data_IF_987618828968
#
_entry.id   IF_987618828968
#
_cell.length_a   1.000
_cell.length_b   1.000
_cell.length_c   1.000
_cell.angle_alpha   90.00
_cell.angle_beta   90.00
_cell.angle_gamma   90.00
#
_symmetry.space_group_name_H-M   'P 1'
#
loop_
_entity.id
_entity.type
_entity.pdbx_description
1 polymer ?
#
# COMPACT_ATOMS: atom_id res chain seq x y z
N UNK A 1 19.27 20.50 -8.15
CA UNK A 1 19.47 19.07 -8.74
C UNK A 1 20.85 18.62 -8.40
N UNK A 2 20.93 18.41 -6.47
CA UNK A 2 22.25 17.92 -5.98
C UNK A 2 21.77 16.52 -5.48
N UNK A 3 21.88 15.27 -6.47
CA UNK A 3 21.93 13.90 -6.09
C UNK A 3 23.33 13.57 -5.62
N UNK A 4 24.43 14.66 -4.83
CA UNK A 4 25.83 14.00 -4.41
C UNK A 4 26.18 13.63 -3.03
N UNK A 5 24.67 13.64 -2.25
CA UNK A 5 24.93 13.87 -0.40
C UNK A 5 24.65 12.62 0.26
N UNK A 6 24.96 11.27 -0.47
CA UNK A 6 24.13 9.91 -0.25
C UNK A 6 25.81 8.87 -0.02
N UNK A 7 26.96 9.86 -0.23
CA UNK A 7 28.30 8.79 0.38
C UNK A 7 29.01 8.99 1.44
N UNK A 8 28.91 9.66 2.24
CA UNK A 8 29.07 9.98 3.79
C UNK A 8 28.05 10.28 5.07
N UNK A 9 29.25 8.83 5.90
CA UNK A 9 28.71 8.60 7.04
C UNK A 9 27.50 8.12 7.30
N UNK A 10 27.50 6.72 8.03
CA UNK A 10 26.65 5.83 8.98
C UNK A 10 26.73 7.23 9.74
N UNK A 11 25.20 6.80 10.55
CA UNK A 11 24.21 7.98 11.31
C UNK A 11 23.83 9.02 10.58
N UNK A 12 22.73 9.25 9.55
CA UNK A 12 21.72 9.89 9.59
C UNK A 12 20.65 8.94 10.41
N UNK A 13 19.80 10.07 11.35
CA UNK A 13 18.88 9.52 11.81
C UNK A 13 17.55 9.09 11.20
N UNK A 14 16.95 8.28 11.05
CA UNK A 14 15.91 7.39 10.82
C UNK A 14 14.84 8.46 10.12
N UNK A 15 14.40 9.43 10.41
CA UNK A 15 13.85 10.89 10.26
C UNK A 15 13.74 11.52 9.39
N UNK A 16 15.52 11.00 8.92
CA UNK A 16 15.70 12.43 8.16
C UNK A 16 15.63 12.07 6.63
N UNK A 17 15.46 10.38 6.45
CA UNK A 17 15.40 9.82 4.70
C UNK A 17 13.45 10.03 4.87
N UNK A 18 12.91 9.94 5.39
CA UNK A 18 11.37 9.55 5.37
C UNK A 18 10.72 10.98 5.10
N UNK A 19 11.66 11.77 5.93
CA UNK A 19 10.44 13.35 5.49
C UNK A 19 10.89 14.07 4.40
N UNK A 20 12.53 13.93 3.94
CA UNK A 20 12.56 13.97 2.77
C UNK A 20 11.68 13.49 1.60
N UNK A 21 11.62 11.61 1.46
CA UNK A 21 10.39 11.26 0.56
C UNK A 21 9.08 12.00 0.86
N UNK A 22 8.42 11.90 2.35
CA UNK A 22 7.41 12.61 2.64
C UNK A 22 7.22 14.14 1.42
N UNK A 23 7.67 14.74 1.78
CA UNK A 23 8.03 15.93 1.27
C UNK A 23 8.09 15.81 -0.81
N UNK A 24 9.05 15.04 -1.25
CA UNK A 24 8.97 15.32 -2.49
C UNK A 24 7.75 14.44 -2.95
N UNK A 25 6.84 13.71 -2.00
CA UNK A 25 5.85 12.66 -2.55
C UNK A 25 4.66 13.70 -2.49
N UNK A 26 4.53 14.46 -1.19
CA UNK A 26 3.47 15.57 -1.10
C UNK A 26 3.62 16.63 -2.40
N UNK A 27 5.19 17.08 -2.89
CA UNK A 27 5.00 17.69 -3.99
C UNK A 27 4.51 17.50 -4.91
N UNK A 28 4.76 16.47 -5.85
CA UNK A 28 4.02 15.85 -6.81
C UNK A 28 2.58 15.48 -6.42
N UNK A 29 2.66 15.45 -5.43
CA UNK A 29 1.19 14.85 -5.33
C UNK A 29 -0.06 16.28 -5.74
N UNK A 30 0.45 17.48 -5.20
CA UNK A 30 0.17 19.07 -4.81
C UNK A 30 0.02 19.36 -6.74
N UNK A 31 1.14 18.73 -7.50
CA UNK A 31 1.23 19.16 -8.79
C UNK A 31 0.53 18.64 -9.57
N UNK A 32 -0.37 17.55 -9.23
CA UNK A 32 -0.95 16.39 -9.96
C UNK A 32 -0.13 15.67 -11.02
N UNK A 33 1.11 15.64 -10.80
CA UNK A 33 2.40 15.47 -11.36
C UNK A 33 2.73 13.47 -10.82
N UNK A 34 1.83 12.76 -10.69
CA UNK A 34 1.83 11.47 -10.03
C UNK A 34 2.63 10.28 -10.83
N UNK A 35 1.46 10.60 -12.06
CA UNK A 35 2.07 10.06 -13.55
C UNK A 35 3.79 10.15 -13.94
N UNK A 36 4.40 11.61 -14.05
CA UNK A 36 5.69 11.39 -14.18
C UNK A 36 6.44 11.09 -13.40
N UNK A 37 5.80 10.58 -12.11
CA UNK A 37 6.76 10.71 -10.52
C UNK A 37 7.11 9.06 -10.86
N UNK A 38 6.21 8.51 -11.58
CA UNK A 38 6.04 6.86 -11.59
C UNK A 38 7.17 6.73 -12.35
N UNK A 39 7.09 6.99 -13.83
CA UNK A 39 7.80 7.20 -14.68
C UNK A 39 9.40 7.47 -14.15
N UNK A 40 9.82 8.70 -13.49
CA UNK A 40 11.09 8.47 -13.41
C UNK A 40 11.33 7.37 -12.44
N UNK A 41 11.13 7.18 -11.46
CA UNK A 41 11.27 6.18 -10.61
C UNK A 41 11.26 4.82 -11.43
N UNK A 42 10.35 4.77 -12.12
CA UNK A 42 10.98 3.63 -12.95
C UNK A 42 11.85 3.37 -13.60
N UNK A 43 12.59 4.42 -14.31
CA UNK A 43 13.38 4.79 -15.09
C UNK A 43 14.78 4.25 -14.49
N UNK A 44 14.37 5.25 -13.27
CA UNK A 44 15.48 4.97 -12.40
C UNK A 44 15.90 3.27 -11.84
N UNK A 45 14.76 2.76 -11.25
CA UNK A 45 14.94 1.21 -11.27
C UNK A 45 15.38 0.40 -12.74
N UNK A 46 14.96 0.76 -13.51
CA UNK A 46 15.66 -0.13 -14.86
C UNK A 46 17.28 0.66 -15.06
N UNK A 47 17.64 1.93 -14.65
CA UNK A 47 19.01 2.06 -14.72
C UNK A 47 19.95 1.07 -14.25
N UNK A 48 19.34 1.00 -13.00
CA UNK A 48 19.84 0.44 -11.76
C UNK A 48 20.07 -1.79 -12.15
N UNK A 49 18.70 -2.10 -12.69
CA UNK A 49 18.72 -3.25 -13.43
C UNK A 49 20.06 -2.97 -14.50
N UNK A 50 20.18 -2.36 -15.73
CA UNK A 50 21.10 -2.37 -16.10
C UNK A 50 22.58 -2.46 -15.57
N UNK A 51 22.78 -1.65 -14.59
CA UNK A 51 24.28 -1.53 -13.78
C UNK A 51 24.67 -2.51 -13.14
N UNK A 52 23.60 -3.07 -12.45
CA UNK A 52 24.06 -4.18 -11.34
C UNK A 52 23.73 -5.51 -11.38
N UNK A 53 22.61 -5.97 -12.70
CA UNK A 53 22.42 -6.77 -12.74
C UNK A 53 20.77 -7.04 -12.34
N UNK A 54 19.92 -8.17 -12.70
CA UNK A 54 18.87 -8.26 -12.52
C UNK A 54 18.62 -8.91 -10.40
N UNK A 55 20.12 -9.50 -10.53
CA UNK A 55 19.88 -10.41 -9.11
C UNK A 55 20.70 -9.39 -8.28
N UNK A 56 20.97 -8.65 -8.17
CA UNK A 56 21.79 -7.42 -6.88
C UNK A 56 20.78 -6.53 -6.84
N UNK A 57 19.49 -5.98 -7.64
CA UNK A 57 19.06 -4.55 -7.05
C UNK A 57 18.08 -4.86 -6.12
N UNK A 58 17.95 -6.19 -5.34
CA UNK A 58 17.02 -6.28 -4.32
C UNK A 58 18.34 -6.38 -2.83
N UNK A 59 19.43 -6.13 -3.47
CA UNK A 59 20.28 -6.08 -2.17
C UNK A 59 21.42 -4.94 -2.13
N UNK A 60 20.67 -3.78 -3.09
CA UNK A 60 21.02 -2.65 -3.51
C UNK A 60 20.19 -1.71 -2.96
N UNK A 61 20.52 -0.80 -1.64
CA UNK A 61 19.62 0.07 -1.14
C UNK A 61 19.00 1.35 -1.22
N UNK A 62 20.20 1.89 -2.69
CA UNK A 62 19.06 2.92 -3.80
C UNK A 62 17.96 2.82 -4.14
N UNK A 63 17.89 1.36 -5.02
CA UNK A 63 17.22 0.37 -5.64
C UNK A 63 15.77 0.41 -4.47
N UNK A 64 15.75 -0.54 -3.14
CA UNK A 64 15.07 -0.48 -2.36
C UNK A 64 14.03 0.72 -2.04
N UNK A 65 14.91 1.57 -1.95
CA UNK A 65 14.59 3.35 -1.50
C UNK A 65 13.41 3.48 -2.51
N UNK A 66 13.98 3.09 -3.82
CA UNK A 66 13.42 3.77 -4.99
C UNK A 66 12.20 2.74 -5.05
N UNK A 67 11.79 1.46 -5.03
CA UNK A 67 11.13 0.40 -5.03
C UNK A 67 10.15 1.21 -3.81
N UNK A 68 10.31 1.56 -2.27
CA UNK A 68 9.81 1.70 -1.63
C UNK A 68 8.82 2.96 -2.15
N UNK A 69 9.50 4.10 -2.61
CA UNK A 69 9.00 5.24 -2.92
C UNK A 69 7.94 5.15 -4.41
N UNK A 70 7.58 4.04 -4.95
CA UNK A 70 6.82 3.76 -6.18
C UNK A 70 5.95 2.90 -4.82
N UNK A 71 5.91 2.82 -4.11
CA UNK A 71 4.89 2.03 -3.04
C UNK A 71 3.95 3.01 -2.28
N UNK A 72 4.46 4.19 -2.22
CA UNK A 72 4.14 4.52 -1.14
C UNK A 72 3.57 5.56 -2.50
N UNK A 73 3.86 5.75 -3.84
CA UNK A 73 3.11 6.85 -4.80
C UNK A 73 1.60 6.07 -5.03
N UNK A 74 1.81 4.54 -5.01
CA UNK A 74 0.67 3.55 -5.66
C UNK A 74 0.07 3.84 -4.51
N UNK A 75 0.14 4.03 -2.78
CA UNK A 75 -0.90 4.70 -2.22
C UNK A 75 -1.71 5.91 -2.11
N UNK A 76 -0.74 6.59 -3.17
CA UNK A 76 -1.58 8.25 -3.10
C UNK A 76 -2.63 8.10 -4.38
N UNK A 77 -2.41 6.94 -5.11
CA UNK A 77 -3.37 6.61 -6.24
C UNK A 77 -4.23 6.05 -5.51
N UNK A 78 -4.42 5.19 -4.61
CA UNK A 78 -5.51 4.70 -3.87
C UNK A 78 -5.21 3.08 -4.66
N UNK A 79 -3.75 2.26 -5.38
CA UNK A 79 -4.18 1.54 -5.77
C UNK A 79 -2.97 0.77 -4.96
N UNK A 80 -3.54 0.46 -3.69
CA UNK A 80 -3.04 -0.59 -2.70
C UNK A 80 -2.76 -2.03 -3.05
N UNK A 81 -3.10 -2.84 -4.48
CA UNK A 81 -2.35 -3.36 -4.48
C UNK A 81 -1.08 -3.81 -5.00
N UNK A 82 -1.04 -2.62 -6.61
CA UNK A 82 0.50 -2.04 -6.63
C UNK A 82 1.05 -1.75 -5.50
N UNK A 83 0.73 -1.15 -4.68
CA UNK A 83 1.94 -0.32 -3.34
C UNK A 83 2.25 -1.52 -2.13
N UNK A 84 1.49 -2.39 -1.75
CA UNK A 84 1.69 -3.88 -1.74
C UNK A 84 2.95 -4.58 -2.39
N UNK A 85 2.59 -5.13 -3.41
CA UNK A 85 3.85 -5.96 -4.77
C UNK A 85 4.93 -5.09 -4.24
N UNK A 86 5.03 -3.26 -3.90
CA UNK A 86 6.48 -2.50 -4.34
C UNK A 86 6.73 -3.19 -2.72
N UNK A 87 6.01 -2.79 -1.72
CA UNK A 87 6.43 -2.79 -0.44
C UNK A 87 7.05 -4.28 0.20
N UNK A 88 6.61 -5.26 -0.71
CA UNK A 88 7.16 -6.68 -0.32
C UNK A 88 8.35 -6.62 -0.72
N UNK A 89 8.10 -6.25 -2.30
CA UNK A 89 10.03 -6.31 -2.57
C UNK A 89 10.98 -5.34 -1.82
N UNK A 90 10.22 -4.67 -1.50
CA UNK A 90 11.08 -3.13 -0.59
C UNK A 90 11.51 -4.28 0.61
N UNK A 91 10.85 -4.74 1.52
CA UNK A 91 11.22 -5.46 2.82
C UNK A 91 11.49 -6.88 2.36
N UNK A 92 11.56 -7.20 1.38
CA UNK A 92 12.36 -8.42 1.32
C UNK A 92 13.54 -8.23 1.31
N UNK A 93 14.26 -7.31 0.36
CA UNK A 93 15.44 -6.34 -0.13
C UNK A 93 15.90 -5.95 1.75
N UNK A 94 15.46 -5.38 2.11
CA UNK A 94 15.59 -4.90 3.50
C UNK A 94 16.01 -5.83 4.50
N UNK A 95 15.19 -6.82 4.31
CA UNK A 95 15.66 -8.07 5.14
C UNK A 95 17.01 -8.87 4.83
N UNK A 96 17.23 -8.63 3.60
CA UNK A 96 18.44 -9.27 3.10
C UNK A 96 19.61 -8.10 3.39
N UNK A 97 19.64 -7.50 3.09
CA UNK A 97 20.41 -6.73 3.43
C UNK A 97 20.98 -5.92 4.82
N UNK A 98 20.23 -5.51 5.59
CA UNK A 98 20.16 -5.44 6.82
C UNK A 98 20.16 -6.23 8.31
N UNK A 99 19.44 -7.33 8.09
CA UNK A 99 18.95 -8.62 8.14
C UNK A 99 17.19 -7.83 9.29
N UNK A 100 16.80 -9.25 9.78
CA UNK A 100 15.65 -8.75 10.42
C UNK A 100 15.08 -7.94 11.04
N UNK A 101 16.11 -7.92 12.22
CA UNK A 101 16.53 -6.93 12.92
C UNK A 101 16.33 -5.72 13.36
N UNK A 102 16.88 -5.30 12.03
CA UNK A 102 17.10 -3.84 11.92
C UNK A 102 15.84 -3.20 12.02
N UNK A 103 16.43 -1.83 12.09
CA UNK A 103 15.07 -0.89 12.37
C UNK A 103 14.32 -0.53 11.17
N UNK A 104 14.90 -0.52 9.87
CA UNK A 104 14.29 -0.48 8.57
C UNK A 104 13.44 -1.75 8.04
N UNK A 105 14.12 -3.02 8.14
CA UNK A 105 13.29 -4.00 8.11
C UNK A 105 12.21 -4.37 9.07
N UNK A 106 12.27 -3.92 10.42
CA UNK A 106 10.72 -3.75 10.91
C UNK A 106 9.94 -3.10 11.10
N UNK A 107 10.19 -1.58 10.36
CA UNK A 107 9.58 -0.54 9.37
C UNK A 107 9.20 -0.85 8.35
N UNK A 108 9.76 -1.44 6.80
CA UNK A 108 9.38 -1.87 6.18
C UNK A 108 7.83 -3.14 6.35
N UNK A 109 8.20 -3.96 7.11
CA UNK A 109 7.40 -4.98 7.25
C UNK A 109 6.08 -4.86 8.27
N UNK A 110 6.15 -3.75 8.88
CA UNK A 110 4.96 -3.16 9.84
C UNK A 110 4.10 -2.35 8.98
N UNK A 111 4.52 -1.47 8.00
CA UNK A 111 3.76 -0.99 6.82
C UNK A 111 3.53 -1.95 6.30
N UNK A 112 3.85 -3.17 5.77
CA UNK A 112 3.08 -4.48 4.99
C UNK A 112 1.85 -4.94 5.78
N UNK A 113 1.75 -5.27 7.18
CA UNK A 113 0.63 -5.62 7.74
C UNK A 113 -0.05 -4.47 7.98
N UNK A 114 0.15 -3.45 7.94
CA UNK A 114 -0.79 -1.90 7.85
C UNK A 114 -1.58 -1.67 6.78
N UNK A 115 -1.33 -2.39 5.58
CA UNK A 115 -1.69 -2.31 4.38
C UNK A 115 -2.36 -3.41 3.96
N UNK A 116 -1.89 -4.49 4.62
CA UNK A 116 -2.93 -5.94 4.70
C UNK A 116 -4.14 -5.74 5.12
N UNK A 117 -3.98 -5.19 6.76
CA UNK A 117 -4.90 -4.64 7.40
C UNK A 117 -6.14 -4.41 6.71
N UNK A 118 -5.77 -2.75 5.86
CA UNK A 118 -6.38 -2.14 5.37
C UNK A 118 -7.42 -2.72 3.81
N UNK A 119 -6.21 -3.50 3.44
CA UNK A 119 -7.09 -3.80 2.16
C UNK A 119 -8.33 -4.92 2.71
N UNK A 120 -7.69 -5.99 3.64
CA UNK A 120 -8.89 -6.73 4.36
C UNK A 120 -10.17 -6.32 4.61
N UNK A 121 -9.90 -5.11 5.90
CA UNK A 121 -11.08 -3.92 6.15
C UNK A 121 -12.13 -3.45 5.13
N UNK A 122 -11.19 -2.80 3.52
CA UNK A 122 -11.59 -2.63 2.55
C UNK A 122 -12.65 -3.79 1.74
N UNK A 123 -12.19 -5.08 1.83
CA UNK A 123 -12.78 -6.08 1.21
C UNK A 123 -14.31 -6.45 1.99
N UNK A 124 -13.85 -6.54 3.78
CA UNK A 124 -14.64 -6.52 4.27
C UNK A 124 -16.08 -5.48 4.38
N UNK A 125 -15.61 -4.49 4.02
CA UNK A 125 -16.66 -3.31 3.96
C UNK A 125 -17.13 -3.48 2.91
N UNK A 126 -16.96 -3.57 1.51
CA UNK A 126 -17.67 -3.66 0.43
C UNK A 126 -18.34 -5.22 0.07
N UNK A 127 -17.92 -6.66 1.12
CA UNK A 127 -19.00 -7.12 1.42
C UNK A 127 -20.31 -7.30 2.45
N UNK A 128 -20.12 -6.10 3.28
CA UNK A 128 -21.28 -5.95 3.71
C UNK A 128 -22.07 -4.79 3.29
N UNK A 129 -21.46 -3.87 2.32
CA UNK A 129 -22.24 -2.92 1.58
C UNK A 129 -23.67 -4.22 0.67
N UNK A 130 -22.19 -4.95 -0.15
CA UNK A 130 -23.01 -5.89 -0.87
C UNK A 130 -24.51 -6.52 -0.45
N UNK A 131 -23.87 -6.90 0.72
CA UNK A 131 -24.95 -8.07 1.65
C UNK A 131 -26.46 -7.06 2.25
N UNK A 132 -25.94 -5.82 2.49
CA UNK A 132 -26.75 -4.95 3.13
C UNK A 132 -28.01 -4.06 1.88
N UNK A 133 -27.00 -3.96 0.60
CA UNK A 133 -28.00 -3.89 -0.58
C UNK A 133 -28.69 -5.20 -0.73
N UNK A 134 -28.56 -6.17 -1.14
CA UNK A 134 -29.21 -7.79 -1.42
C UNK A 134 -30.42 -7.73 -0.74
N UNK A 135 -30.08 -7.77 0.96
CA UNK A 135 -31.37 -7.98 1.94
C UNK A 135 -31.68 -6.69 1.92
N UNK A 136 -31.64 -5.30 1.46
CA UNK A 136 -32.61 -4.27 1.60
C UNK A 136 -33.95 -4.20 0.33
N UNK A 137 -32.98 -4.92 -0.95
CA UNK A 137 -33.83 -5.46 -1.71
C UNK A 137 -35.21 -6.81 -1.30
N UNK A 138 -34.81 -7.94 -0.33
CA UNK A 138 -35.54 -8.71 0.05
C UNK A 138 -36.80 -7.93 1.05
N UNK A 139 -36.80 -7.18 1.81
CA UNK A 139 -38.03 -6.48 2.28
C UNK A 139 -38.55 -5.63 1.44
N UNK A 140 -38.44 -5.26 -0.23
CA UNK A 140 -39.26 -4.75 -1.20
C UNK A 140 -40.17 -5.66 -1.67
N UNK A 141 -40.56 -7.18 -1.11
CA UNK A 141 -41.34 -7.82 -1.47
C UNK A 141 -42.82 -7.87 -0.60
N UNK A 142 -44.36 -7.31 -1.16
CA UNK A 142 -44.96 -6.88 -0.63
C UNK A 142 -45.80 -7.81 0.47
N UNK A 143 -45.66 -7.43 1.86
CA UNK A 143 -46.36 -8.57 2.67
C UNK A 143 -48.06 -8.11 2.25
N UNK A 144 -48.18 -9.56 1.26
CA UNK A 144 -49.71 -9.50 1.33
C UNK A 144 -50.81 -9.42 2.61
N UNK A 145 -50.71 -8.26 3.33
CA UNK A 145 -51.70 -8.74 4.12
C UNK A 145 -53.28 -9.05 3.27
N UNK A 146 -52.77 -10.67 3.98
CA UNK A 146 -54.69 -10.94 4.09
C UNK A 146 -53.98 -12.13 5.26
N UNK A 147 -55.15 -11.65 6.35
CA UNK A 147 -56.20 -11.69 6.90
C UNK A 147 -57.11 -12.60 6.48
N UNK A 148 -57.00 -13.87 7.78
CA UNK A 148 -58.44 -14.34 8.49
C UNK A 148 -57.51 -14.39 9.83
N UNK A 149 -58.39 -14.47 10.65
CA UNK A 149 -58.05 -15.07 11.89
C UNK A 149 -57.95 -16.38 11.96
N UNK A 150 -57.84 -17.02 13.40
CA UNK A 150 -58.14 -17.94 14.26
C UNK A 150 -57.94 -17.68 15.29
N UNK A 151 -58.55 -16.85 16.55
CA UNK A 151 -58.47 -17.53 17.75
C UNK A 151 -59.21 -18.74 18.52
N UNK A 152 -58.83 -19.49 18.79
CA UNK A 152 -59.92 -19.82 20.14
C UNK A 152 -60.58 -21.16 19.57
N UNK A 153 -60.61 -22.69 19.78
CA UNK A 153 -60.95 -23.35 20.47
C UNK A 153 -61.16 -24.75 20.65
N UNK A 154 -61.06 -25.41 22.22
CA UNK A 154 -61.25 -27.01 22.15
C UNK A 154 -59.75 -27.98 22.26
N UNK A 155 -59.12 -28.20 23.38
CA UNK A 155 -59.62 -29.26 24.29
C UNK A 155 -58.70 -29.06 25.81
#
# INVERSE_FOLDING_TARGET
MRCSYIVLNKLVPDDDIAWECHRIRILYKNQGKLVEAEQMYQRALQGYEKALGTDNIITYVPALNTIWNLGSLFELQADLAKAGTMYSKASLGYEQVFGPEHPESQSSRRKLYALDAVMKNRALKSLWITWKKNHRILQKLPLHQNGTDCFESLA
#
